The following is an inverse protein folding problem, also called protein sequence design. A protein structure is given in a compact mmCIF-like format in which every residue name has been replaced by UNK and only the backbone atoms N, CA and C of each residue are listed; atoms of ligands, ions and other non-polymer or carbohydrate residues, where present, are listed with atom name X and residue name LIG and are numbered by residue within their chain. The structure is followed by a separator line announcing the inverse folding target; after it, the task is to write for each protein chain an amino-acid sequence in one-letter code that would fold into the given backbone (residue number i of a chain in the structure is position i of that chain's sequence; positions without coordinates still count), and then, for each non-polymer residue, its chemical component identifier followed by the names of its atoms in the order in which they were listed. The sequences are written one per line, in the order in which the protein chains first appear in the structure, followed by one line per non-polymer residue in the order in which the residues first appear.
data_IF_398745987856
#
_entry.id   IF_398745987856
#
_cell.length_a   1.000
_cell.length_b   1.000
_cell.length_c   1.000
_cell.angle_alpha   90.00
_cell.angle_beta   90.00
_cell.angle_gamma   90.00
#
_symmetry.space_group_name_H-M   'P 1'
#
loop_
_entity.id
_entity.type
_entity.pdbx_description
1 polymer ?
#
# COMPACT_ATOMS: atom_id res chain seq x y z
N UNK A 1 29.25 -53.20 -9.07
CA UNK A 1 27.73 -52.64 -9.29
C UNK A 1 28.38 -51.07 -8.99
N UNK A 2 27.89 -50.83 -10.06
CA UNK A 2 28.00 -49.04 -10.36
C UNK A 2 26.69 -48.38 -9.99
N UNK A 3 26.59 -47.24 -8.95
CA UNK A 3 25.25 -46.44 -8.75
C UNK A 3 25.06 -45.46 -9.83
N UNK A 4 24.27 -44.72 -10.39
CA UNK A 4 23.98 -44.09 -11.42
C UNK A 4 23.78 -42.94 -10.95
N UNK A 5 24.64 -42.29 -11.48
CA UNK A 5 24.63 -40.28 -10.73
C UNK A 5 23.18 -39.86 -10.56
N UNK A 6 22.71 -39.57 -9.14
CA UNK A 6 21.73 -38.62 -9.02
C UNK A 6 21.77 -37.25 -10.48
N UNK A 7 21.16 -37.37 -11.34
CA UNK A 7 21.26 -35.81 -11.99
C UNK A 7 19.70 -35.26 -11.31
N UNK A 8 19.96 -34.00 -10.03
CA UNK A 8 19.57 -33.04 -9.43
C UNK A 8 19.40 -32.06 -10.76
N UNK A 9 18.04 -32.38 -11.50
CA UNK A 9 17.55 -31.51 -12.77
C UNK A 9 17.40 -30.32 -11.93
N UNK A 10 18.28 -29.22 -11.50
CA UNK A 10 17.64 -27.47 -11.11
C UNK A 10 16.81 -26.72 -11.61
N UNK A 11 15.49 -26.58 -11.31
CA UNK A 11 15.00 -25.58 -11.97
C UNK A 11 15.06 -24.88 -13.18
N UNK A 12 14.21 -24.14 -13.98
CA UNK A 12 15.02 -23.72 -15.10
C UNK A 12 15.42 -21.99 -13.82
N UNK A 13 16.00 -21.05 -14.10
CA UNK A 13 15.62 -19.84 -13.33
C UNK A 13 14.86 -18.88 -13.93
N UNK A 14 14.16 -18.76 -14.77
CA UNK A 14 13.31 -18.43 -15.70
C UNK A 14 12.03 -18.54 -14.96
N UNK A 15 11.66 -19.57 -14.17
CA UNK A 15 10.55 -20.10 -13.37
C UNK A 15 10.32 -19.04 -12.32
N UNK A 16 11.61 -18.67 -11.46
CA UNK A 16 12.07 -17.67 -9.99
C UNK A 16 11.70 -16.42 -10.76
N UNK A 17 12.75 -15.88 -11.53
CA UNK A 17 12.16 -14.54 -12.14
C UNK A 17 10.84 -14.39 -12.32
N UNK A 18 10.21 -14.93 -13.27
CA UNK A 18 8.67 -15.04 -13.41
C UNK A 18 7.45 -14.40 -12.36
N UNK A 19 7.74 -15.46 -11.40
CA UNK A 19 7.18 -15.46 -9.76
C UNK A 19 7.31 -14.02 -9.01
N UNK A 20 8.49 -13.81 -9.24
CA UNK A 20 9.10 -12.23 -8.81
C UNK A 20 8.47 -10.92 -9.08
N UNK A 21 8.05 -11.32 -10.38
CA UNK A 21 7.48 -9.86 -11.03
C UNK A 21 6.30 -10.14 -10.54
N UNK A 22 5.91 -10.82 -11.20
CA UNK A 22 4.09 -11.25 -10.53
C UNK A 22 4.05 -10.57 -8.99
N UNK A 23 4.17 -10.76 -8.01
CA UNK A 23 4.16 -10.40 -6.89
C UNK A 23 4.45 -8.79 -6.52
N UNK A 24 5.22 -8.28 -7.31
CA UNK A 24 5.86 -6.70 -7.02
C UNK A 24 4.67 -6.12 -7.78
N UNK A 25 3.95 -6.21 -8.54
CA UNK A 25 3.13 -5.36 -9.39
C UNK A 25 1.76 -5.51 -8.35
N UNK A 26 1.50 -6.86 -7.86
CA UNK A 26 0.05 -7.37 -7.26
C UNK A 26 0.30 -6.05 -5.85
N UNK A 27 1.89 -5.92 -5.02
CA UNK A 27 1.43 -4.57 -4.06
C UNK A 27 1.65 -3.55 -4.63
N UNK A 28 1.45 -3.03 -5.85
CA UNK A 28 1.41 -1.95 -5.94
C UNK A 28 0.39 -1.72 -6.24
N UNK A 29 -0.81 -2.49 -6.96
CA UNK A 29 -2.10 -2.29 -7.65
C UNK A 29 -2.66 -2.37 -5.85
N UNK A 30 -2.35 -3.33 -4.81
CA UNK A 30 -3.33 -3.53 -3.93
C UNK A 30 -3.04 -1.93 -3.07
N UNK A 31 -1.81 -1.33 -2.83
CA UNK A 31 -1.37 -0.03 -2.23
C UNK A 31 -2.61 1.20 -2.63
N UNK A 32 -2.64 1.06 -4.28
CA UNK A 32 -3.45 2.12 -4.69
C UNK A 32 -5.14 1.81 -4.24
N UNK A 33 -5.13 0.20 -4.82
CA UNK A 33 -6.65 0.58 -4.44
C UNK A 33 -7.15 0.64 -2.92
N UNK A 34 -6.52 0.00 -1.72
CA UNK A 34 -6.24 0.96 -0.43
C UNK A 34 -6.14 1.98 0.03
N UNK A 35 -5.68 2.64 -1.15
CA UNK A 35 -5.69 4.67 -1.18
C UNK A 35 -6.54 4.45 -1.43
N UNK A 36 -7.22 4.83 -2.67
CA UNK A 36 -8.66 4.69 -3.47
C UNK A 36 -9.69 4.51 -2.64
N UNK A 37 -9.83 3.37 -1.71
CA UNK A 37 -10.98 2.49 -0.66
C UNK A 37 -10.69 3.87 0.75
N UNK A 38 -9.26 4.18 0.90
CA UNK A 38 -9.31 4.92 2.00
C UNK A 38 -9.70 6.30 1.73
N UNK A 39 -10.56 6.83 0.69
CA UNK A 39 -10.72 8.29 0.20
C UNK A 39 -12.15 7.97 0.44
N UNK A 40 -12.29 6.95 -0.37
CA UNK A 40 -14.07 6.44 -0.68
C UNK A 40 -14.59 6.15 1.12
N UNK A 41 -14.06 5.99 1.54
CA UNK A 41 -14.35 5.35 3.01
C UNK A 41 -14.69 6.79 4.21
N UNK A 42 -13.47 7.65 3.48
CA UNK A 42 -13.90 8.91 4.37
C UNK A 42 -15.37 10.00 4.21
N UNK A 43 -15.94 9.59 2.95
CA UNK A 43 -17.14 10.13 2.76
C UNK A 43 -17.71 9.36 2.01
N UNK A 44 -18.69 8.24 1.74
CA UNK A 44 -19.35 7.29 1.11
C UNK A 44 -19.61 7.92 0.18
N UNK A 45 -19.37 7.84 -1.42
CA UNK A 45 -19.45 8.69 -2.60
C UNK A 45 -21.03 8.08 -3.38
N UNK A 46 -21.57 7.41 -3.00
CA UNK A 46 -22.83 6.81 -3.53
C UNK A 46 -24.06 6.23 -2.97
N UNK A 47 -25.08 6.88 -3.47
CA UNK A 47 -26.31 5.86 -2.78
C UNK A 47 -25.81 4.47 -2.46
N UNK A 48 -26.31 3.92 -1.66
CA UNK A 48 -26.52 2.40 -1.50
C UNK A 48 -28.05 1.72 -1.14
N UNK A 49 -27.91 0.55 -1.89
CA UNK A 49 -29.33 -0.48 -1.54
C UNK A 49 -29.41 -0.51 -0.46
N UNK A 50 -30.95 -0.17 0.39
CA UNK A 50 -31.17 -0.61 1.59
C UNK A 50 -30.69 -1.57 2.42
N UNK A 51 -30.20 -2.59 1.89
CA UNK A 51 -29.43 -3.86 2.63
C UNK A 51 -28.11 -3.37 3.47
N UNK A 52 -27.52 -2.48 2.43
CA UNK A 52 -25.50 -1.77 2.96
C UNK A 52 -26.35 -0.74 3.70
N UNK A 53 -27.59 -0.49 4.16
CA UNK A 53 -27.44 0.50 4.90
C UNK A 53 -27.26 -0.02 6.19
N UNK A 54 -27.92 -0.84 6.63
CA UNK A 54 -27.88 -1.86 7.43
C UNK A 54 -26.05 -1.80 8.06
N UNK A 55 -25.35 -1.84 7.50
CA UNK A 55 -23.84 -2.14 7.88
C UNK A 55 -23.66 -0.93 8.07
N UNK A 56 -24.11 -0.01 7.88
CA UNK A 56 -23.94 1.78 8.18
C UNK A 56 -23.22 2.47 7.13
N UNK A 57 -23.25 2.07 6.13
CA UNK A 57 -23.16 2.52 4.57
C UNK A 57 -23.86 3.43 4.46
N UNK A 58 -23.72 4.72 4.62
CA UNK A 58 -24.64 5.83 3.87
C UNK A 58 -23.70 6.60 3.24
N UNK A 59 -24.68 7.47 1.63
CA UNK A 59 -23.84 8.45 1.16
C UNK A 59 -23.26 9.49 2.31
N UNK A 60 -22.55 10.20 1.96
CA UNK A 60 -22.13 11.21 2.76
C UNK A 60 -21.28 10.75 4.40
N UNK A 61 -21.47 9.78 4.92
CA UNK A 61 -20.93 9.39 5.89
C UNK A 61 -20.16 8.72 5.78
N UNK A 62 -18.92 8.83 6.96
CA UNK A 62 -17.59 8.39 7.29
C UNK A 62 -18.07 6.44 7.75
N UNK A 63 -16.87 5.89 6.83
CA UNK A 63 -17.39 4.37 6.74
C UNK A 63 -15.90 3.40 7.72
N UNK A 64 -15.73 4.06 8.95
CA UNK A 64 -14.28 3.90 10.02
C UNK A 64 -14.33 2.22 9.63
N UNK A 65 -14.90 1.21 9.46
CA UNK A 65 -14.49 -0.16 9.66
C UNK A 65 -13.98 -0.05 7.68
N UNK A 66 -14.37 0.27 6.80
CA UNK A 66 -13.77 0.63 5.44
C UNK A 66 -12.07 1.20 5.55
N UNK A 67 -11.99 2.44 6.33
CA UNK A 67 -10.46 2.77 6.79
C UNK A 67 -9.82 2.08 7.37
N UNK A 68 -10.21 1.53 8.44
CA UNK A 68 -9.56 0.47 9.31
C UNK A 68 -8.75 -1.02 8.27
N UNK A 69 -9.89 -1.16 7.02
CA UNK A 69 -9.65 -2.52 6.85
C UNK A 69 -8.41 -1.84 5.20
N UNK A 70 -8.59 -0.81 5.16
CA UNK A 70 -7.84 0.04 4.04
C UNK A 70 -5.98 0.27 4.61
N UNK A 71 -6.25 0.68 6.18
CA UNK A 71 -5.14 0.36 6.44
C UNK A 71 -4.35 -0.65 6.85
N UNK A 72 -5.32 -1.91 7.35
CA UNK A 72 -4.63 -3.46 7.73
C UNK A 72 -3.87 -4.05 6.46
N UNK A 73 -4.61 -3.14 5.46
CA UNK A 73 -4.05 -4.10 3.70
C UNK A 73 -2.62 -2.64 4.19
N UNK A 74 -2.43 -1.87 4.10
CA UNK A 74 -1.32 -0.99 4.06
C UNK A 74 -0.44 -1.82 4.97
N UNK A 75 -0.31 -1.70 6.27
CA UNK A 75 0.28 -2.51 7.28
C UNK A 75 0.51 -4.12 6.90
N UNK A 76 -0.05 -4.90 6.20
CA UNK A 76 0.73 -5.91 5.76
C UNK A 76 1.20 -5.83 4.53
N UNK A 77 0.90 -4.93 3.71
CA UNK A 77 1.82 -4.71 2.71
C UNK A 77 3.54 -4.35 3.44
N UNK A 78 3.32 -3.20 4.37
CA UNK A 78 4.70 -2.98 4.98
C UNK A 78 5.28 -4.20 5.63
N UNK A 79 4.58 -4.80 6.34
CA UNK A 79 5.54 -5.90 6.60
C UNK A 79 5.85 -7.28 5.87
N UNK A 80 5.11 -7.48 4.54
CA UNK A 80 5.18 -8.37 4.12
C UNK A 80 6.59 -7.79 2.79
N UNK A 81 6.57 -6.76 3.08
CA UNK A 81 7.71 -5.96 2.50
C UNK A 81 9.63 -6.37 2.77
N UNK A 82 10.18 -6.89 1.74
CA UNK A 82 11.79 -7.25 2.49
C UNK A 82 12.50 -5.99 2.50
N UNK A 83 12.39 -5.02 2.43
CA UNK A 83 13.44 -3.91 2.37
C UNK A 83 12.82 -2.38 3.27
N UNK A 84 13.47 -1.69 3.82
CA UNK A 84 13.11 -0.54 4.47
C UNK A 84 12.24 0.23 2.43
N UNK A 85 12.93 0.58 2.15
CA UNK A 85 12.77 1.08 0.47
C UNK A 85 11.52 0.73 -0.22
N UNK A 86 11.18 -0.57 -0.06
CA UNK A 86 9.85 -1.10 -1.06
C UNK A 86 8.87 -0.62 0.10
N UNK A 87 9.30 -0.48 1.61
CA UNK A 87 7.53 -0.18 2.22
C UNK A 87 7.67 0.98 2.06
N UNK A 88 8.44 2.12 1.98
CA UNK A 88 8.32 3.42 1.89
C UNK A 88 7.91 3.80 0.60
N UNK A 89 8.15 2.95 -0.73
CA UNK A 89 7.63 3.12 -1.86
C UNK A 89 6.05 2.66 -1.73
N UNK A 90 5.56 1.61 -1.21
CA UNK A 90 4.27 1.30 -1.27
C UNK A 90 3.45 2.13 0.32
N UNK A 91 3.72 2.80 0.99
CA UNK A 91 3.32 3.63 1.46
C UNK A 91 3.14 4.83 1.03
N UNK A 92 3.92 5.24 0.04
CA UNK A 92 4.03 6.57 -1.07
C UNK A 92 2.71 6.38 -1.91
N UNK A 93 2.68 5.01 -2.49
CA UNK A 93 1.78 5.12 -3.36
C UNK A 93 -0.19 4.93 -2.76
N UNK A 94 0.22 4.47 -1.83
CA UNK A 94 -0.67 4.39 -0.85
C UNK A 94 -1.62 5.92 -0.54
N UNK A 95 -0.74 6.84 -0.22
CA UNK A 95 -0.66 7.79 0.10
C UNK A 95 -1.27 8.45 -0.93
N UNK A 96 -0.32 8.92 -1.59
CA UNK A 96 -0.47 9.47 -3.52
C UNK A 96 -2.20 9.09 -3.68
N UNK A 97 -2.49 7.66 -4.01
CA UNK A 97 -3.74 7.32 -4.22
C UNK A 97 -4.72 7.97 -3.53
N UNK A 98 -4.43 7.97 -1.58
CA UNK A 98 -5.71 8.61 -1.39
C UNK A 98 -5.94 9.95 -0.84
N UNK A 99 -4.31 10.80 -1.11
CA UNK A 99 -5.00 12.34 -0.86
C UNK A 99 -5.09 12.69 -2.71
N UNK A 100 -4.20 12.14 -3.73
CA UNK A 100 -5.44 12.18 -4.71
C UNK A 100 -6.74 12.57 -4.86
N UNK A 101 -7.07 11.18 -4.60
CA UNK A 101 -9.02 10.93 -4.47
C UNK A 101 -9.41 12.12 -3.68
N UNK A 102 -8.59 12.39 -2.41
CA UNK A 102 -9.44 13.27 -1.35
C UNK A 102 -9.87 14.80 -1.83
N UNK A 103 -8.54 14.70 -2.55
CA UNK A 103 -8.15 16.11 -3.12
C UNK A 103 -9.16 16.50 -4.78
N UNK A 104 -9.26 15.88 -5.27
CA UNK A 104 -10.53 16.07 -6.02
C UNK A 104 -11.38 17.24 -6.50
N UNK A 105 -11.95 17.35 -5.14
CA UNK A 105 -12.39 18.99 -5.29
C UNK A 105 -11.45 20.19 -5.70
N UNK A 106 -10.28 20.15 -5.19
CA UNK A 106 -9.62 20.63 -6.19
C UNK A 106 -9.11 21.28 -6.96
N UNK A 107 -9.26 19.95 -8.02
CA UNK A 107 -9.31 19.80 -9.29
C UNK A 107 -10.47 21.25 -9.77
N UNK A 108 -11.86 20.73 -9.43
CA UNK A 108 -12.92 21.20 -9.77
C UNK A 108 -12.39 22.45 -9.52
N UNK A 109 -12.24 23.21 -8.01
CA UNK A 109 -12.19 24.61 -7.80
C UNK A 109 -11.03 24.91 -8.84
N UNK A 110 -10.09 24.69 -9.56
CA UNK A 110 -9.03 25.26 -10.46
C UNK A 110 -9.48 24.86 -11.47
N UNK A 111 -10.30 24.11 -11.85
CA UNK A 111 -10.53 24.14 -13.27
C UNK A 111 -12.00 24.93 -14.07
N UNK A 112 -12.74 25.14 -13.00
CA UNK A 112 -14.24 25.42 -13.02
C UNK A 112 -13.95 27.21 -12.81
N UNK A 113 -13.57 27.62 -11.45
CA UNK A 113 -13.27 28.66 -10.89
C UNK A 113 -11.98 29.52 -11.40
N UNK A 114 -10.50 28.83 -11.63
CA UNK A 114 -9.82 29.27 -11.65
C UNK A 114 -9.38 29.32 -13.35
N UNK A 115 -10.20 29.09 -13.93
CA UNK A 115 -9.75 29.18 -15.50
C UNK A 115 -8.72 28.71 -15.84
N UNK A 116 -8.13 27.15 -15.05
CA UNK A 116 -7.25 26.73 -15.38
C UNK A 116 -7.23 25.13 -16.47
N UNK A 117 -6.18 25.13 -17.37
CA UNK A 117 -6.31 23.78 -17.99
C UNK A 117 -6.28 22.71 -17.84
N UNK A 118 -7.70 21.60 -17.83
CA UNK A 118 -7.61 20.41 -17.18
C UNK A 118 -6.38 19.53 -17.20
N UNK A 119 -5.65 19.57 -18.02
CA UNK A 119 -3.92 18.94 -17.63
C UNK A 119 -3.41 19.49 -16.85
N UNK A 120 -3.24 20.94 -16.46
CA UNK A 120 -2.12 21.57 -15.07
C UNK A 120 -3.05 21.36 -14.22
N UNK A 121 -4.33 21.55 -14.04
CA UNK A 121 -4.83 21.42 -12.67
C UNK A 121 -4.92 19.88 -12.04
N UNK A 122 -5.01 18.48 -13.02
CA UNK A 122 -4.73 17.44 -13.00
C UNK A 122 -3.23 16.94 -12.06
N UNK A 123 -1.97 17.57 -12.81
CA UNK A 123 -1.04 17.84 -12.28
C UNK A 123 -0.65 18.65 -11.07
N UNK A 124 -1.65 19.50 -10.66
CA UNK A 124 -1.14 20.07 -9.83
C UNK A 124 -1.84 19.55 -8.26
N UNK A 125 -2.62 19.02 -8.78
CA UNK A 125 -3.70 17.96 -7.79
C UNK A 125 -2.40 16.74 -7.05
N UNK A 126 -1.96 15.86 -8.14
CA UNK A 126 -1.29 15.06 -8.42
C UNK A 126 0.32 15.46 -7.65
N UNK A 127 0.43 16.45 -8.03
CA UNK A 127 1.95 16.84 -7.32
C UNK A 127 2.11 17.43 -5.88
N UNK A 128 0.79 17.69 -5.68
CA UNK A 128 0.24 18.18 -4.14
C UNK A 128 0.21 17.08 -3.50
N UNK A 129 -0.64 15.76 -3.83
CA UNK A 129 -0.67 14.67 -3.18
C UNK A 129 0.93 13.65 -3.16
N UNK A 130 1.37 13.71 -3.90
CA UNK A 130 2.78 13.43 -4.22
C UNK A 130 4.03 13.77 -3.33
N UNK A 131 3.31 15.12 -2.94
CA UNK A 131 4.27 15.83 -1.93
C UNK A 131 4.38 15.57 -0.57
N UNK A 132 2.84 15.76 -0.95
CA UNK A 132 2.63 15.22 0.90
C UNK A 132 2.57 13.61 1.09
N UNK A 133 2.41 12.75 -0.15
CA UNK A 133 3.21 11.51 0.24
C UNK A 133 4.30 10.97 0.58
N UNK A 134 5.12 12.07 0.56
CA UNK A 134 6.61 12.10 1.20
C UNK A 134 6.82 11.44 2.53
N UNK A 135 5.79 12.19 2.99
CA UNK A 135 5.47 12.46 5.01
C UNK A 135 5.27 10.46 5.07
N UNK A 136 4.51 9.97 4.42
CA UNK A 136 3.66 8.72 4.80
C UNK A 136 5.00 7.68 3.81
N UNK A 137 5.78 8.09 2.97
CA UNK A 137 6.96 7.17 2.96
C UNK A 137 7.89 6.94 3.65
N UNK A 138 8.49 8.40 4.43
CA UNK A 138 8.95 8.24 5.69
C UNK A 138 8.79 7.06 6.73
N UNK A 139 7.12 7.62 7.32
CA UNK A 139 6.99 6.81 8.18
C UNK A 139 6.62 5.13 8.37
N UNK A 140 6.36 4.87 6.28
CA UNK A 140 6.59 3.41 6.35
C UNK A 140 7.68 2.85 6.52
N UNK A 141 8.74 3.47 5.67
CA UNK A 141 10.19 3.49 6.12
C UNK A 141 10.58 3.05 7.09
N UNK A 142 10.61 4.31 8.39
CA UNK A 142 10.81 3.98 9.84
C UNK A 142 10.12 3.07 9.96
N UNK A 143 8.89 2.56 10.20
CA UNK A 143 7.88 1.26 10.47
C UNK A 143 8.76 0.25 10.36
N UNK A 144 8.88 -0.11 8.90
CA UNK A 144 10.00 -1.44 8.83
C UNK A 144 11.26 -1.47 9.14
N UNK A 145 11.69 -0.37 9.30
CA UNK A 145 13.00 -0.26 9.61
C UNK A 145 12.94 -0.73 11.52
N UNK A 146 12.35 -0.26 12.09
CA UNK A 146 12.13 -0.55 13.44
C UNK A 146 11.36 -1.97 13.45
N UNK A 147 10.59 -2.56 12.57
CA UNK A 147 10.14 -4.18 12.64
C UNK A 147 11.69 -5.05 11.82
N UNK A 148 12.50 -4.65 11.74
CA UNK A 148 13.09 -5.44 10.87
C UNK A 148 14.39 -5.69 12.57
N UNK A 149 14.87 -4.39 13.50
CA UNK A 149 15.34 -4.39 14.01
C UNK A 149 15.26 -5.41 15.57
N UNK A 150 13.70 -4.98 15.05
CA UNK A 150 12.96 -5.84 16.77
C UNK A 150 13.06 -7.45 16.55
N UNK A 151 12.82 -7.56 15.09
CA UNK A 151 12.69 -8.98 14.74
C UNK A 151 14.73 -9.98 14.69
N UNK A 152 15.66 -8.88 14.62
CA UNK A 152 16.75 -9.23 14.74
C UNK A 152 17.04 -9.72 16.54
N UNK A 153 16.88 -8.63 17.47
CA UNK A 153 16.89 -8.82 18.62
C UNK A 153 16.42 -10.36 19.21
N UNK A 154 14.71 -10.10 18.84
CA UNK A 154 14.65 -11.47 19.21
C UNK A 154 15.24 -12.64 18.88
N UNK A 155 16.14 -12.95 17.47
CA UNK A 155 17.06 -13.87 17.43
C UNK A 155 18.06 -14.34 17.99
N UNK A 156 18.40 -12.86 18.37
CA UNK A 156 20.02 -12.83 19.81
C UNK A 156 19.30 -13.32 20.70
N UNK A 157 18.18 -13.13 21.47
CA UNK A 157 17.84 -13.69 22.69
C UNK A 157 17.29 -15.02 22.80
N UNK A 158 16.56 -15.54 21.53
CA UNK A 158 16.07 -16.97 21.31
C UNK A 158 17.72 -18.12 21.45
N UNK A 159 18.67 -17.29 20.92
CA UNK A 159 20.33 -17.64 20.39
C UNK A 159 20.80 -18.09 21.49
N UNK A 160 21.01 -16.56 22.73
CA UNK A 160 21.37 -16.25 23.55
C UNK A 160 20.40 -17.82 25.07
N UNK A 161 19.68 -17.75 24.70
CA UNK A 161 18.97 -18.81 26.01
C UNK A 161 19.41 -20.46 25.57
N UNK A 162 19.46 -20.19 24.24
CA UNK A 162 19.37 -21.80 23.84
C UNK A 162 21.16 -22.56 24.17
N UNK A 163 22.36 -21.38 24.11
CA UNK A 163 23.74 -21.34 24.93
C UNK A 163 23.66 -21.25 26.35
N UNK A 164 22.77 -21.05 27.32
CA UNK A 164 22.55 -21.15 28.57
C UNK A 164 22.29 -22.45 29.18
#
# INVERSE_FOLDING_TARGET
MSWPPHQTSMPPRSLFVRQRASGASTGIWLALLAGALQAACLAWPTAVPAGLAALGVQQGQPLWWGQTLALAVLVQLLLASRSPRRAAWLGWLFATSWLACTFAWLFTSMHTYGGLAAPLAVLAVLLLAAVLALYYAAASWCFRALALENSGQAAIFFIAERML
#
